data_IF_674393519956
#
_entry.id   IF_674393519956
#
_cell.length_a   1.000
_cell.length_b   1.000
_cell.length_c   1.000
_cell.angle_alpha   90.00
_cell.angle_beta   90.00
_cell.angle_gamma   90.00
#
_symmetry.space_group_name_H-M   'P 1'
#
loop_
_entity.id
_entity.type
_entity.pdbx_description
1 polymer ?
2 non-polymer ?
3 non-polymer ?
4 water ?
#
# COMPACT_ATOMS: atom_id res chain seq x y z
N UNK A 2 3.66 12.30 -14.17
CA UNK A 2 2.52 11.54 -13.73
C UNK A 2 1.29 12.46 -13.66
N UNK A 3 0.08 11.92 -13.79
CA UNK A 3 -1.14 12.68 -13.48
C UNK A 3 -2.27 11.76 -13.05
N UNK A 4 -3.39 12.35 -12.65
CA UNK A 4 -4.50 11.59 -12.10
C UNK A 4 -5.42 11.06 -13.21
N UNK A 5 -5.92 9.83 -12.97
CA UNK A 5 -6.88 9.21 -13.82
C UNK A 5 -8.31 9.44 -13.29
N UNK A 6 -8.49 9.15 -12.00
CA UNK A 6 -9.79 9.13 -11.36
C UNK A 6 -9.69 9.21 -9.81
N UNK A 7 -10.87 9.39 -9.22
CA UNK A 7 -11.07 9.41 -7.77
C UNK A 7 -11.96 8.21 -7.41
N UNK A 8 -11.64 7.57 -6.28
CA UNK A 8 -12.46 6.52 -5.73
C UNK A 8 -13.03 7.01 -4.39
N UNK A 9 -14.32 6.71 -4.14
CA UNK A 9 -15.01 7.06 -2.92
C UNK A 9 -15.38 5.75 -2.18
N UNK A 10 -14.74 5.55 -1.03
CA UNK A 10 -14.90 4.38 -0.20
C UNK A 10 -14.67 3.15 -1.08
N UNK A 11 -13.60 3.17 -1.86
CA UNK A 11 -13.18 2.05 -2.71
C UNK A 11 -14.05 1.83 -3.93
N UNK A 12 -14.86 2.81 -4.32
CA UNK A 12 -15.68 2.68 -5.52
C UNK A 12 -15.23 3.73 -6.54
N UNK A 13 -14.75 3.25 -7.68
CA UNK A 13 -14.20 4.09 -8.73
C UNK A 13 -15.30 5.02 -9.29
N UNK A 14 -15.09 6.35 -9.30
CA UNK A 14 -16.08 7.26 -9.87
C UNK A 14 -15.91 7.36 -11.39
N UNK A 15 -14.90 6.70 -11.95
CA UNK A 15 -14.70 6.69 -13.40
C UNK A 15 -13.79 7.84 -13.82
N UNK A 16 -13.18 7.66 -15.00
CA UNK A 16 -12.31 8.64 -15.61
C UNK A 16 -12.79 10.06 -15.28
N UNK A 17 -11.96 10.80 -14.55
CA UNK A 17 -12.30 12.10 -14.10
C UNK A 17 -11.53 13.21 -14.81
N UNK A 18 -10.67 12.86 -15.79
CA UNK A 18 -9.83 13.89 -16.46
C UNK A 18 -10.71 14.81 -17.32
N UNK A 19 -10.75 16.11 -16.92
CA UNK A 19 -11.59 17.16 -17.63
C UNK A 19 -13.06 16.95 -17.29
N UNK A 20 -13.29 16.21 -16.20
CA UNK A 20 -14.62 15.94 -15.74
C UNK A 20 -14.75 16.56 -14.36
N UNK A 21 -14.04 16.01 -13.39
CA UNK A 21 -13.96 16.57 -12.07
C UNK A 21 -12.52 16.79 -11.67
N UNK A 22 -11.54 16.42 -12.53
CA UNK A 22 -10.13 16.69 -12.32
C UNK A 22 -9.69 17.80 -13.28
N UNK A 23 -9.01 18.82 -12.73
CA UNK A 23 -8.52 19.93 -13.61
C UNK A 23 -7.21 19.48 -14.30
N UNK A 24 -7.36 18.55 -15.24
CA UNK A 24 -6.29 17.80 -15.84
C UNK A 24 -5.39 18.69 -16.70
N UNK A 25 -4.06 18.76 -16.46
CA UNK A 25 -3.18 19.52 -17.33
C UNK A 25 -3.05 18.86 -18.70
N UNK A 26 -2.55 19.57 -19.73
CA UNK A 26 -2.41 18.97 -21.05
C UNK A 26 -1.45 17.76 -21.11
N UNK A 27 -0.48 17.69 -20.21
CA UNK A 27 0.54 16.61 -20.17
C UNK A 27 1.05 16.45 -18.71
N UNK A 28 2.12 15.66 -18.52
CA UNK A 28 2.64 15.20 -17.20
C UNK A 28 3.86 16.05 -16.77
N UNK A 29 4.15 17.13 -17.52
CA UNK A 29 5.31 18.00 -17.25
C UNK A 29 5.32 18.46 -15.79
N UNK A 30 6.51 18.57 -15.16
CA UNK A 30 6.63 19.13 -13.82
C UNK A 30 6.48 20.67 -13.78
N UNK A 31 5.96 21.20 -12.68
CA UNK A 31 6.12 22.62 -12.28
C UNK A 31 7.37 22.75 -11.41
N UNK A 32 8.23 23.73 -11.71
CA UNK A 32 9.47 23.90 -10.95
C UNK A 32 9.63 25.33 -10.42
N UNK A 33 9.09 26.30 -11.17
CA UNK A 33 9.17 27.71 -10.80
C UNK A 33 8.22 27.98 -9.63
N UNK A 34 8.76 28.38 -8.48
CA UNK A 34 7.89 28.65 -7.29
C UNK A 34 6.98 29.86 -7.49
N UNK A 35 7.32 30.73 -8.45
CA UNK A 35 6.49 31.92 -8.71
C UNK A 35 5.39 31.61 -9.74
N UNK A 36 5.47 30.45 -10.41
CA UNK A 36 4.44 30.09 -11.38
C UNK A 36 3.06 29.98 -10.72
N UNK A 37 2.06 30.58 -11.39
CA UNK A 37 0.64 30.39 -11.06
C UNK A 37 0.14 28.95 -11.14
N UNK A 38 0.81 28.14 -11.97
CA UNK A 38 0.54 26.70 -12.14
C UNK A 38 0.92 25.88 -10.90
N UNK A 39 1.71 26.41 -9.98
CA UNK A 39 2.17 25.63 -8.80
C UNK A 39 0.99 25.01 -8.03
N UNK A 40 -0.10 25.76 -7.92
CA UNK A 40 -1.20 25.36 -7.10
C UNK A 40 -1.98 24.24 -7.80
N UNK A 41 -2.49 24.50 -9.02
CA UNK A 41 -3.45 23.59 -9.61
C UNK A 41 -3.04 23.18 -11.03
N UNK A 42 -1.75 23.33 -11.36
CA UNK A 42 -1.11 22.98 -12.59
C UNK A 42 -1.58 23.94 -13.71
N UNK A 43 -1.20 23.68 -14.95
CA UNK A 43 -1.25 24.66 -16.13
C UNK A 43 -2.70 24.96 -16.57
N UNK A 44 -3.66 24.07 -16.28
CA UNK A 44 -5.07 24.40 -16.61
C UNK A 44 -5.89 24.72 -15.36
N UNK A 45 -5.22 25.22 -14.33
CA UNK A 45 -5.78 25.24 -12.97
C UNK A 45 -7.00 26.12 -12.87
N UNK A 46 -7.03 27.15 -13.71
CA UNK A 46 -8.08 28.15 -13.68
C UNK A 46 -9.28 27.83 -14.56
N UNK A 47 -9.27 26.70 -15.28
CA UNK A 47 -10.34 26.33 -16.19
C UNK A 47 -11.29 25.40 -15.46
N UNK A 48 -12.56 25.81 -15.28
CA UNK A 48 -13.53 24.96 -14.60
C UNK A 48 -13.68 23.60 -15.33
N UNK A 49 -13.90 22.54 -14.56
CA UNK A 49 -14.41 21.34 -15.18
C UNK A 49 -15.81 21.13 -14.67
N UNK A 50 -16.70 20.40 -15.38
CA UNK A 50 -18.14 20.57 -15.14
C UNK A 50 -18.71 19.85 -13.91
N UNK A 51 -17.99 18.87 -13.38
CA UNK A 51 -18.52 17.94 -12.40
C UNK A 51 -17.76 18.02 -11.07
N UNK A 52 -18.43 17.54 -10.01
CA UNK A 52 -17.87 17.48 -8.65
C UNK A 52 -17.97 16.02 -8.20
N UNK A 53 -16.87 15.45 -7.74
CA UNK A 53 -16.99 14.17 -7.01
C UNK A 53 -17.96 14.37 -5.85
N UNK A 54 -18.90 13.44 -5.75
CA UNK A 54 -19.82 13.41 -4.63
C UNK A 54 -19.18 12.58 -3.51
N UNK A 55 -18.92 13.17 -2.35
CA UNK A 55 -18.40 12.42 -1.20
C UNK A 55 -18.95 13.04 0.06
N UNK A 56 -18.91 12.29 1.15
CA UNK A 56 -19.38 12.70 2.47
C UNK A 56 -18.17 13.06 3.31
N UNK A 57 -18.32 14.09 4.15
CA UNK A 57 -17.36 14.34 5.22
C UNK A 57 -17.11 12.98 5.92
N UNK A 58 -15.85 12.57 5.98
CA UNK A 58 -15.47 11.33 6.70
C UNK A 58 -15.09 10.18 5.76
N UNK A 59 -15.37 10.34 4.46
CA UNK A 59 -15.17 9.31 3.48
C UNK A 59 -13.68 9.15 3.21
N UNK A 60 -13.28 7.93 2.84
CA UNK A 60 -11.96 7.67 2.34
C UNK A 60 -11.94 7.93 0.82
N UNK A 61 -11.09 8.86 0.38
CA UNK A 61 -10.95 9.08 -1.03
C UNK A 61 -9.66 8.41 -1.43
N UNK A 62 -9.67 7.87 -2.64
CA UNK A 62 -8.48 7.37 -3.25
C UNK A 62 -8.28 8.17 -4.54
N UNK A 63 -7.14 8.84 -4.69
CA UNK A 63 -6.76 9.45 -5.98
C UNK A 63 -5.87 8.44 -6.73
N UNK A 64 -6.26 8.08 -7.96
CA UNK A 64 -5.50 7.14 -8.80
C UNK A 64 -4.66 7.93 -9.79
N UNK A 65 -3.33 7.66 -9.80
CA UNK A 65 -2.38 8.26 -10.74
C UNK A 65 -1.89 7.26 -11.81
N UNK A 66 -1.32 7.82 -12.89
CA UNK A 66 -0.74 7.07 -13.97
C UNK A 66 0.32 7.91 -14.70
N UNK A 67 1.10 7.23 -15.57
CA UNK A 67 2.22 7.82 -16.25
C UNK A 67 1.82 8.18 -17.70
N UNK A 68 1.60 7.17 -18.55
CA UNK A 68 1.16 7.34 -19.95
C UNK A 68 -0.23 6.74 -20.15
N UNK A 69 -0.45 5.58 -19.54
CA UNK A 69 -1.63 4.80 -19.63
C UNK A 69 -2.09 4.34 -18.24
N UNK A 70 -3.40 4.35 -18.00
CA UNK A 70 -3.99 3.81 -16.78
C UNK A 70 -3.34 2.46 -16.42
N UNK A 71 -2.81 2.32 -15.21
CA UNK A 71 -2.32 0.98 -14.73
C UNK A 71 -0.92 0.62 -15.23
N UNK A 72 -0.12 1.65 -15.48
CA UNK A 72 1.27 1.43 -15.92
C UNK A 72 2.17 1.62 -14.70
N UNK A 73 3.39 2.13 -14.90
CA UNK A 73 4.39 2.22 -13.85
C UNK A 73 4.19 3.47 -13.04
N UNK A 74 3.23 4.31 -13.44
CA UNK A 74 2.71 5.40 -12.60
C UNK A 74 3.64 6.63 -12.62
N UNK A 75 4.91 6.44 -12.31
CA UNK A 75 5.88 7.47 -12.25
C UNK A 75 7.24 6.79 -12.21
N UNK A 76 8.24 7.46 -12.81
CA UNK A 76 9.60 6.97 -12.78
C UNK A 76 10.07 6.80 -11.35
N UNK A 77 10.60 5.61 -10.98
CA UNK A 77 11.03 5.37 -9.60
C UNK A 77 12.18 6.29 -9.17
N UNK A 78 12.86 6.95 -10.13
CA UNK A 78 13.87 7.98 -9.81
C UNK A 78 13.24 9.10 -8.95
N UNK A 79 11.94 9.32 -9.07
CA UNK A 79 11.30 10.55 -8.58
C UNK A 79 10.85 10.47 -7.10
N UNK A 80 11.73 10.01 -6.19
CA UNK A 80 11.38 9.92 -4.79
C UNK A 80 10.97 11.27 -4.26
N UNK A 81 9.92 11.27 -3.43
CA UNK A 81 9.56 12.41 -2.56
C UNK A 81 8.22 12.21 -1.86
N UNK A 82 7.69 13.29 -1.26
CA UNK A 82 6.46 13.26 -0.50
C UNK A 82 5.22 13.35 -1.38
N UNK A 83 4.07 13.08 -0.75
CA UNK A 83 2.79 13.33 -1.32
C UNK A 83 1.96 14.01 -0.24
N UNK A 84 1.45 15.21 -0.58
CA UNK A 84 0.63 16.03 0.27
C UNK A 84 -0.72 16.26 -0.42
N UNK A 85 -1.74 16.32 0.42
CA UNK A 85 -3.09 16.55 0.03
C UNK A 85 -3.55 17.83 0.76
N UNK A 86 -4.27 18.68 0.04
CA UNK A 86 -4.71 19.97 0.56
C UNK A 86 -6.19 20.21 0.21
N UNK A 87 -6.84 21.15 0.92
CA UNK A 87 -8.19 21.54 0.65
C UNK A 87 -8.29 23.07 0.71
N UNK A 88 -9.23 23.58 -0.10
CA UNK A 88 -9.58 24.98 -0.24
C UNK A 88 -11.07 25.07 -0.56
N UNK A 89 -11.72 26.11 -0.06
CA UNK A 89 -13.12 26.27 -0.41
C UNK A 89 -13.16 26.51 -1.92
N UNK A 90 -14.23 26.06 -2.56
CA UNK A 90 -14.43 26.35 -3.99
C UNK A 90 -15.12 27.72 -4.09
N UNK A 91 -14.33 28.78 -4.23
CA UNK A 91 -14.84 30.16 -4.06
C UNK A 91 -15.74 30.52 -5.25
N UNK A 92 -15.29 30.16 -6.45
CA UNK A 92 -16.01 30.38 -7.71
C UNK A 92 -15.42 29.46 -8.75
N UNK A 93 -16.14 29.18 -9.86
CA UNK A 93 -15.61 28.30 -10.91
C UNK A 93 -14.22 28.62 -11.49
N UNK A 94 -13.87 29.90 -11.62
CA UNK A 94 -12.61 30.29 -12.27
C UNK A 94 -11.48 30.56 -11.23
N UNK A 95 -11.65 30.06 -10.00
CA UNK A 95 -10.51 29.99 -9.11
C UNK A 95 -9.42 29.17 -9.80
N UNK A 96 -8.16 29.52 -9.54
CA UNK A 96 -7.02 28.71 -10.01
C UNK A 96 -6.17 28.19 -8.84
N UNK A 97 -6.66 28.37 -7.61
CA UNK A 97 -6.02 27.92 -6.40
C UNK A 97 -4.86 28.77 -5.96
N UNK A 98 -4.64 29.94 -6.61
CA UNK A 98 -3.62 30.85 -6.13
C UNK A 98 -4.23 31.66 -4.98
N UNK A 99 -3.34 32.39 -4.26
CA UNK A 99 -3.68 33.15 -3.07
C UNK A 99 -3.75 32.30 -1.79
N UNK A 100 -4.07 32.96 -0.66
CA UNK A 100 -4.01 32.33 0.66
C UNK A 100 -5.27 31.52 1.03
N UNK A 101 -5.38 30.27 0.54
CA UNK A 101 -6.66 29.60 0.62
C UNK A 101 -6.54 28.15 1.10
N UNK A 102 -5.34 27.59 1.26
CA UNK A 102 -5.15 26.11 1.37
C UNK A 102 -4.87 25.66 2.81
N UNK A 103 -5.38 24.47 3.12
CA UNK A 103 -5.15 23.80 4.42
C UNK A 103 -4.71 22.35 4.15
N UNK A 104 -3.62 21.91 4.78
CA UNK A 104 -3.06 20.61 4.53
C UNK A 104 -3.87 19.58 5.32
N UNK A 105 -4.39 18.55 4.64
CA UNK A 105 -5.25 17.57 5.31
C UNK A 105 -4.57 16.19 5.34
N UNK A 106 -3.47 15.96 4.63
CA UNK A 106 -2.75 14.68 4.73
C UNK A 106 -1.35 14.88 4.16
N UNK A 107 -0.38 14.14 4.72
CA UNK A 107 1.02 14.12 4.19
C UNK A 107 1.75 12.79 4.45
N UNK A 108 2.51 12.36 3.48
CA UNK A 108 3.51 11.33 3.72
C UNK A 108 4.80 11.81 3.06
N UNK A 109 5.89 11.70 3.81
CA UNK A 109 7.21 12.08 3.33
C UNK A 109 8.12 10.88 3.23
N UNK A 110 9.05 10.81 4.16
CA UNK A 110 10.01 9.75 4.27
C UNK A 110 9.72 9.03 5.59
N UNK A 111 9.57 7.71 5.52
CA UNK A 111 9.46 6.87 6.71
C UNK A 111 10.82 6.22 6.94
N UNK A 112 11.52 6.68 7.96
CA UNK A 112 12.90 6.26 8.21
C UNK A 112 12.97 4.76 8.55
N UNK A 113 11.94 4.18 9.20
CA UNK A 113 12.08 2.79 9.68
C UNK A 113 12.09 1.84 8.48
N UNK A 114 11.51 2.23 7.33
CA UNK A 114 11.50 1.39 6.12
C UNK A 114 12.36 2.00 5.01
N UNK A 115 12.85 3.23 5.20
CA UNK A 115 13.60 3.99 4.21
C UNK A 115 12.81 4.06 2.91
N UNK A 116 11.49 4.24 2.96
CA UNK A 116 10.75 4.47 1.75
C UNK A 116 10.05 5.84 1.81
N UNK A 117 9.89 6.38 0.62
CA UNK A 117 9.26 7.65 0.36
C UNK A 117 7.80 7.39 0.06
N UNK A 118 7.04 8.46 0.09
CA UNK A 118 5.63 8.38 -0.29
C UNK A 118 5.51 7.87 -1.74
N UNK A 119 6.40 8.31 -2.62
CA UNK A 119 6.35 7.89 -4.03
C UNK A 119 6.64 6.37 -4.17
N UNK A 120 7.55 5.84 -3.37
CA UNK A 120 7.78 4.39 -3.39
C UNK A 120 6.49 3.63 -3.10
N UNK A 121 5.71 4.16 -2.15
CA UNK A 121 4.47 3.55 -1.73
C UNK A 121 3.42 3.69 -2.83
N UNK A 122 3.35 4.91 -3.42
CA UNK A 122 2.43 5.16 -4.54
C UNK A 122 2.64 4.09 -5.60
N UNK A 123 3.88 3.79 -5.95
CA UNK A 123 4.22 2.81 -6.97
C UNK A 123 3.77 1.39 -6.55
N UNK A 124 4.07 1.01 -5.30
CA UNK A 124 3.81 -0.36 -4.84
C UNK A 124 2.31 -0.60 -4.76
N UNK A 125 1.54 0.47 -4.52
CA UNK A 125 0.02 0.44 -4.51
C UNK A 125 -0.55 0.86 -5.89
N UNK A 126 0.24 0.66 -6.96
CA UNK A 126 -0.19 0.85 -8.37
C UNK A 126 -0.94 2.16 -8.54
N UNK A 127 -0.39 3.22 -7.95
CA UNK A 127 -0.86 4.59 -8.19
C UNK A 127 -2.10 4.93 -7.39
N UNK A 128 -2.48 4.10 -6.42
CA UNK A 128 -3.63 4.40 -5.58
C UNK A 128 -3.12 5.16 -4.36
N UNK A 129 -3.62 6.40 -4.15
CA UNK A 129 -3.25 7.14 -2.97
C UNK A 129 -4.50 7.48 -2.16
N UNK A 130 -4.56 6.99 -0.90
CA UNK A 130 -5.69 7.11 0.01
C UNK A 130 -5.51 8.24 1.02
N UNK A 131 -6.60 8.91 1.36
CA UNK A 131 -6.68 9.84 2.46
C UNK A 131 -8.14 9.95 2.86
N UNK A 132 -8.36 10.55 4.03
CA UNK A 132 -9.67 10.77 4.58
C UNK A 132 -10.06 12.25 4.42
N UNK A 133 -11.26 12.54 3.92
CA UNK A 133 -11.92 13.82 4.10
C UNK A 133 -12.27 13.94 5.57
N UNK A 134 -11.81 15.00 6.28
CA UNK A 134 -12.14 15.17 7.70
C UNK A 134 -13.65 15.16 7.96
N UNK A 135 -14.09 14.41 8.99
CA UNK A 135 -15.53 14.28 9.28
C UNK A 135 -16.13 15.60 9.84
N UNK A 136 -15.29 16.46 10.42
CA UNK A 136 -15.71 17.75 10.96
C UNK A 136 -15.91 18.77 9.83
N UNK A 137 -15.66 18.39 8.58
CA UNK A 137 -15.61 19.35 7.50
C UNK A 137 -17.02 19.87 7.18
N UNK A 138 -17.15 21.18 7.17
CA UNK A 138 -18.42 21.81 6.86
C UNK A 138 -18.80 21.45 5.42
N UNK A 139 -20.05 21.03 5.18
CA UNK A 139 -20.46 20.63 3.84
C UNK A 139 -20.40 21.85 2.89
N UNK A 140 -20.12 21.54 1.64
CA UNK A 140 -19.99 22.54 0.65
C UNK A 140 -19.08 22.06 -0.45
N UNK A 141 -18.85 22.92 -1.45
CA UNK A 141 -17.90 22.59 -2.51
C UNK A 141 -16.51 22.98 -2.07
N UNK A 142 -15.56 22.11 -2.42
CA UNK A 142 -14.14 22.36 -2.19
C UNK A 142 -13.35 21.92 -3.40
N UNK A 143 -12.14 22.46 -3.51
CA UNK A 143 -11.05 21.95 -4.34
C UNK A 143 -10.11 21.14 -3.44
N UNK A 144 -9.87 19.87 -3.80
CA UNK A 144 -8.83 19.06 -3.20
C UNK A 144 -7.60 19.10 -4.10
N UNK A 145 -6.44 19.24 -3.46
CA UNK A 145 -5.20 19.30 -4.18
C UNK A 145 -4.31 18.19 -3.65
N UNK A 146 -3.83 17.35 -4.57
CA UNK A 146 -2.83 16.40 -4.22
C UNK A 146 -1.61 16.66 -5.12
N UNK A 147 -0.44 16.59 -4.48
CA UNK A 147 0.80 16.99 -5.06
C UNK A 147 1.86 15.95 -4.76
N UNK A 148 2.46 15.40 -5.83
CA UNK A 148 3.70 14.69 -5.76
C UNK A 148 4.90 15.63 -6.00
N UNK A 149 5.91 15.51 -5.14
CA UNK A 149 7.14 16.21 -5.35
C UNK A 149 8.29 15.20 -5.50
N UNK A 150 9.05 15.34 -6.60
CA UNK A 150 10.23 14.54 -6.97
C UNK A 150 11.52 15.32 -6.69
N UNK A 151 12.45 14.68 -5.98
CA UNK A 151 13.58 15.36 -5.44
C UNK A 151 14.87 14.80 -6.06
N UNK A 152 14.80 14.08 -7.17
CA UNK A 152 16.00 13.47 -7.76
C UNK A 152 16.96 14.54 -8.29
N UNK A 153 16.46 15.77 -8.44
CA UNK A 153 17.29 16.89 -8.81
C UNK A 153 17.14 18.06 -7.85
N UNK A 154 16.76 17.80 -6.59
CA UNK A 154 16.51 18.89 -5.60
C UNK A 154 17.80 19.31 -4.86
N UNK A 155 18.93 18.69 -5.23
CA UNK A 155 20.23 19.05 -4.65
C UNK A 155 20.69 20.39 -5.23
N UNK A 156 19.97 20.88 -6.25
CA UNK A 156 20.03 22.27 -6.69
C UNK A 156 18.64 22.87 -6.54
N UNK A 157 18.56 24.21 -6.44
CA UNK A 157 17.28 24.90 -6.52
C UNK A 157 17.11 25.55 -7.91
N UNK A 158 15.85 25.71 -8.33
CA UNK A 158 15.48 26.18 -9.66
C UNK A 158 16.02 27.59 -9.92
N UNK A 159 15.98 28.48 -8.90
CA UNK A 159 16.47 29.89 -8.98
C UNK A 159 17.94 29.89 -9.41
N UNK A 160 18.78 29.04 -8.79
CA UNK A 160 20.24 28.92 -9.09
C UNK A 160 20.52 28.11 -10.38
N UNK A 161 19.88 26.93 -10.57
CA UNK A 161 20.13 26.05 -11.74
C UNK A 161 18.79 25.60 -12.30
N UNK A 162 18.28 26.32 -13.31
CA UNK A 162 16.96 26.07 -13.89
C UNK A 162 16.76 24.68 -14.53
N UNK A 163 17.85 23.98 -14.83
CA UNK A 163 17.75 22.67 -15.42
C UNK A 163 17.54 21.59 -14.35
N UNK A 164 17.60 22.00 -13.08
CA UNK A 164 17.46 21.08 -11.95
C UNK A 164 16.35 21.62 -11.07
N UNK A 165 16.34 21.17 -9.81
CA UNK A 165 15.35 21.63 -8.84
C UNK A 165 14.23 20.64 -8.60
N UNK A 166 13.55 20.79 -7.46
CA UNK A 166 12.34 19.98 -7.10
C UNK A 166 11.30 20.09 -8.21
N UNK A 167 10.66 18.94 -8.50
CA UNK A 167 9.60 18.89 -9.50
C UNK A 167 8.28 18.68 -8.76
N UNK A 168 7.31 19.56 -9.00
CA UNK A 168 5.98 19.50 -8.38
C UNK A 168 4.95 19.04 -9.41
N UNK A 169 4.10 18.11 -8.98
CA UNK A 169 3.10 17.49 -9.83
C UNK A 169 1.76 17.63 -9.12
N UNK A 170 1.12 18.82 -9.18
CA UNK A 170 -0.16 19.00 -8.48
C UNK A 170 -1.31 18.55 -9.38
N UNK A 171 -2.38 18.10 -8.70
CA UNK A 171 -3.64 17.70 -9.26
C UNK A 171 -4.75 18.31 -8.42
N UNK A 172 -5.62 19.10 -9.05
CA UNK A 172 -6.78 19.70 -8.36
C UNK A 172 -8.08 19.01 -8.78
N UNK A 173 -8.89 18.67 -7.76
CA UNK A 173 -10.09 17.90 -7.94
C UNK A 173 -11.26 18.71 -7.36
N UNK A 174 -12.37 18.81 -8.12
CA UNK A 174 -13.62 19.42 -7.63
C UNK A 174 -14.42 18.37 -6.81
N UNK A 175 -14.73 18.72 -5.56
CA UNK A 175 -15.50 17.89 -4.71
C UNK A 175 -16.68 18.65 -4.12
N UNK A 176 -17.81 17.95 -4.05
CA UNK A 176 -19.01 18.41 -3.40
C UNK A 176 -19.27 17.52 -2.17
N UNK A 177 -18.99 18.08 -0.98
CA UNK A 177 -18.97 17.39 0.27
C UNK A 177 -20.36 17.42 0.91
N UNK A 178 -21.00 16.24 0.96
CA UNK A 178 -22.22 16.00 1.65
C UNK A 178 -21.92 15.94 3.14
N UNK A 179 -22.82 16.59 3.90
CA UNK A 179 -22.65 16.86 5.33
C UNK A 179 -23.01 15.64 6.13
N UNK A 180 -22.65 15.65 7.42
CA UNK A 180 -23.18 14.71 8.41
C UNK A 180 -23.05 15.37 9.79
N UNK A 181 -23.26 16.69 9.86
CA UNK A 181 -22.52 17.56 10.79
C UNK A 181 -21.16 17.95 10.19
N UNK A 182 -20.24 18.38 11.05
CA UNK A 182 -19.03 19.11 10.66
C UNK A 182 -19.30 20.60 10.53
N UNK A 183 -18.61 21.39 11.35
CA UNK A 183 -18.73 22.84 11.40
C UNK A 183 -17.44 23.52 10.92
N UNK A 184 -16.39 22.71 10.69
CA UNK A 184 -15.02 23.16 10.62
C UNK A 184 -14.72 23.62 9.21
N UNK A 185 -14.18 24.83 9.10
CA UNK A 185 -13.83 25.48 7.84
C UNK A 185 -12.31 25.55 7.75
N UNK A 186 -11.67 25.05 6.69
CA UNK A 186 -10.21 25.06 6.63
C UNK A 186 -9.66 26.49 6.61
N UNK A 187 -8.73 26.78 7.54
CA UNK A 187 -8.39 28.11 7.85
C UNK A 187 -6.87 28.30 7.97
N UNK A 188 -6.06 27.43 7.38
CA UNK A 188 -4.63 27.71 7.38
C UNK A 188 -4.33 28.85 6.40
N UNK A 189 -5.14 28.94 5.35
CA UNK A 189 -5.08 29.96 4.31
C UNK A 189 -3.67 30.03 3.73
N UNK A 190 -3.07 28.86 3.49
CA UNK A 190 -1.75 28.76 2.93
C UNK A 190 -1.75 29.07 1.41
N UNK A 191 -0.65 29.67 0.95
CA UNK A 191 -0.49 30.23 -0.35
C UNK A 191 0.79 29.69 -0.95
N UNK A 192 0.65 28.74 -1.88
CA UNK A 192 1.85 27.99 -2.35
C UNK A 192 2.94 28.95 -2.87
N UNK A 193 2.56 29.98 -3.62
CA UNK A 193 3.57 30.87 -4.23
C UNK A 193 4.28 31.68 -3.16
N UNK A 194 3.63 32.04 -2.07
CA UNK A 194 4.32 32.78 -1.03
C UNK A 194 5.04 31.82 -0.06
N UNK A 195 4.47 30.63 0.15
CA UNK A 195 4.75 29.79 1.33
C UNK A 195 5.78 28.72 1.04
N UNK A 196 5.90 28.36 -0.23
CA UNK A 196 6.99 27.53 -0.72
C UNK A 196 8.17 28.44 -1.15
N UNK A 197 9.34 28.23 -0.55
CA UNK A 197 10.51 29.00 -0.87
C UNK A 197 11.70 28.06 -1.14
N UNK A 198 12.69 28.59 -1.87
CA UNK A 198 13.87 27.88 -2.28
C UNK A 198 14.78 27.59 -1.07
N UNK A 199 14.61 28.37 0.00
CA UNK A 199 15.34 28.20 1.23
C UNK A 199 14.79 27.05 2.08
N UNK A 200 13.67 26.47 1.69
CA UNK A 200 13.01 25.42 2.46
C UNK A 200 13.86 24.14 2.40
N UNK A 201 14.35 23.65 3.57
CA UNK A 201 15.09 22.40 3.61
C UNK A 201 14.33 21.23 2.94
N UNK A 202 13.00 21.28 2.93
CA UNK A 202 12.17 20.29 2.21
C UNK A 202 12.08 20.48 0.69
N UNK A 203 12.66 21.59 0.19
CA UNK A 203 12.64 21.94 -1.27
C UNK A 203 14.08 21.93 -1.81
N UNK A 204 14.96 22.62 -1.10
CA UNK A 204 16.38 22.40 -1.22
C UNK A 204 16.74 21.18 -0.36
N UNK A 205 16.61 20.00 -0.96
CA UNK A 205 16.87 18.74 -0.30
C UNK A 205 17.78 17.85 -1.16
N UNK A 206 18.91 17.42 -0.57
CA UNK A 206 19.87 16.52 -1.17
C UNK A 206 19.58 15.05 -0.77
N UNK A 207 19.00 14.25 -1.67
CA UNK A 207 18.69 12.85 -1.35
C UNK A 207 19.89 11.93 -1.63
N UNK A 208 21.06 12.50 -1.96
CA UNK A 208 22.26 11.72 -2.23
C UNK A 208 23.26 11.81 -1.07
N UNK A 209 22.72 11.86 0.14
CA UNK A 209 23.43 11.92 1.43
C UNK A 209 22.78 10.91 2.40
N UNK A 210 23.32 10.87 3.63
CA UNK A 210 22.95 9.86 4.61
C UNK A 210 21.76 10.31 5.47
N UNK A 211 20.94 11.23 4.98
CA UNK A 211 19.78 11.73 5.68
C UNK A 211 18.98 10.60 6.33
N UNK A 212 18.38 10.97 7.46
CA UNK A 212 17.58 10.12 8.29
C UNK A 212 16.12 10.52 8.19
N UNK A 213 15.86 11.75 7.71
CA UNK A 213 14.49 12.21 7.65
C UNK A 213 14.35 13.47 6.78
N UNK A 214 13.10 13.78 6.52
CA UNK A 214 12.76 14.70 5.51
C UNK A 214 11.71 15.66 6.06
N UNK A 215 11.94 16.99 6.08
CA UNK A 215 10.95 17.96 6.57
C UNK A 215 9.95 18.38 5.48
N UNK A 216 8.70 17.96 5.60
CA UNK A 216 7.71 18.18 4.55
C UNK A 216 7.27 19.65 4.55
N UNK A 217 7.32 20.37 3.42
CA UNK A 217 7.10 21.83 3.43
C UNK A 217 5.67 22.19 3.85
N UNK A 218 5.48 23.39 4.37
CA UNK A 218 4.17 23.88 4.71
C UNK A 218 3.83 23.53 6.14
N UNK A 219 2.61 23.90 6.60
CA UNK A 219 2.26 23.71 7.99
C UNK A 219 2.00 22.23 8.27
N UNK A 220 1.86 21.89 9.56
CA UNK A 220 1.42 20.55 9.93
C UNK A 220 -0.01 20.44 9.40
N UNK A 221 -0.50 19.19 9.34
CA UNK A 221 -1.85 18.86 9.03
C UNK A 221 -2.76 19.68 9.93
N UNK A 222 -3.79 20.25 9.30
CA UNK A 222 -4.86 20.98 9.96
C UNK A 222 -5.69 20.09 10.90
N UNK A 223 -6.17 20.64 12.02
CA UNK A 223 -7.04 19.89 12.95
C UNK A 223 -8.49 20.40 12.93
N UNK A 224 -8.77 21.45 13.72
CA UNK A 224 -10.12 21.80 14.27
C UNK A 224 -11.25 21.11 13.48
N UNK B 2 11.35 -12.21 9.22
CA UNK B 2 10.16 -11.46 9.54
C UNK B 2 9.13 -12.38 10.17
N UNK B 3 8.21 -11.86 11.00
CA UNK B 3 7.04 -12.67 11.45
C UNK B 3 5.87 -11.75 11.81
N UNK B 4 4.74 -12.36 12.21
CA UNK B 4 3.53 -11.60 12.42
C UNK B 4 3.47 -11.06 13.85
N UNK B 5 2.89 -9.85 13.95
CA UNK B 5 2.64 -9.22 15.21
C UNK B 5 1.18 -9.45 15.63
N UNK B 6 0.27 -9.15 14.69
CA UNK B 6 -1.16 -9.12 14.96
C UNK B 6 -1.98 -9.22 13.67
N UNK B 7 -3.29 -9.37 13.88
CA UNK B 7 -4.30 -9.37 12.84
C UNK B 7 -5.24 -8.20 13.10
N UNK B 8 -5.69 -7.57 12.00
CA UNK B 8 -6.70 -6.55 12.04
C UNK B 8 -7.94 -7.08 11.33
N UNK B 9 -9.11 -6.80 11.91
CA UNK B 9 -10.40 -7.14 11.32
C UNK B 9 -11.12 -5.83 10.96
N UNK B 10 -11.25 -5.59 9.66
CA UNK B 10 -11.90 -4.42 9.11
C UNK B 10 -11.23 -3.20 9.74
N UNK B 11 -9.90 -3.19 9.74
CA UNK B 11 -9.11 -2.04 10.18
C UNK B 11 -9.13 -1.84 11.69
N UNK B 12 -9.51 -2.87 12.44
CA UNK B 12 -9.47 -2.80 13.90
C UNK B 12 -8.47 -3.83 14.39
N UNK B 13 -7.38 -3.35 15.01
CA UNK B 13 -6.31 -4.19 15.51
C UNK B 13 -6.88 -5.10 16.64
N UNK B 14 -6.69 -6.42 16.53
CA UNK B 14 -7.15 -7.32 17.55
C UNK B 14 -6.13 -7.42 18.71
N UNK B 15 -4.99 -6.72 18.60
CA UNK B 15 -3.96 -6.72 19.63
C UNK B 15 -2.97 -7.87 19.40
N UNK B 16 -1.78 -7.70 19.98
CA UNK B 16 -0.69 -8.63 19.88
C UNK B 16 -1.25 -10.06 19.93
N UNK B 17 -1.03 -10.81 18.86
CA UNK B 17 -1.59 -12.11 18.73
C UNK B 17 -0.55 -13.21 18.82
N UNK B 18 0.73 -12.86 19.06
CA UNK B 18 1.82 -13.86 19.13
C UNK B 18 1.61 -14.81 20.34
N UNK B 19 1.31 -16.09 20.09
CA UNK B 19 1.06 -17.13 21.14
C UNK B 19 -0.32 -16.94 21.76
N UNK B 20 -1.16 -16.21 21.03
CA UNK B 20 -2.50 -15.95 21.43
C UNK B 20 -3.42 -16.59 20.39
N UNK B 21 -3.44 -16.01 19.18
CA UNK B 21 -4.15 -16.55 18.08
C UNK B 21 -3.21 -16.82 16.91
N UNK B 22 -1.93 -16.50 17.08
CA UNK B 22 -0.90 -16.73 16.05
C UNK B 22 0.03 -17.82 16.56
N UNK B 23 0.24 -18.85 15.72
CA UNK B 23 1.18 -19.94 16.11
C UNK B 23 2.61 -19.45 15.84
N UNK B 24 3.05 -18.54 16.72
CA UNK B 24 4.28 -17.76 16.54
C UNK B 24 5.52 -18.63 16.67
N UNK B 25 6.40 -18.73 15.65
CA UNK B 25 7.61 -19.51 15.79
C UNK B 25 8.58 -18.84 16.77
N UNK B 26 9.56 -19.57 17.33
CA UNK B 26 10.47 -18.97 18.31
C UNK B 26 11.31 -17.81 17.74
N UNK B 27 11.58 -17.79 16.43
CA UNK B 27 12.39 -16.68 15.79
C UNK B 27 11.94 -16.47 14.33
N UNK B 28 12.72 -15.68 13.56
CA UNK B 28 12.32 -15.19 12.19
C UNK B 28 13.00 -16.02 11.08
N UNK B 29 13.76 -17.05 11.48
CA UNK B 29 14.51 -17.91 10.55
C UNK B 29 13.62 -18.38 9.40
N UNK B 30 14.19 -18.49 8.17
CA UNK B 30 13.50 -19.07 7.02
C UNK B 30 13.41 -20.60 7.13
N UNK B 31 12.33 -21.19 6.61
CA UNK B 31 12.24 -22.61 6.21
C UNK B 31 12.67 -22.75 4.74
N UNK B 32 13.56 -23.69 4.46
CA UNK B 32 14.11 -23.86 3.12
C UNK B 32 13.92 -25.31 2.63
N UNK B 33 13.96 -26.27 3.56
CA UNK B 33 13.77 -27.68 3.24
C UNK B 33 12.31 -27.94 2.88
N UNK B 34 12.04 -28.28 1.61
CA UNK B 34 10.64 -28.48 1.16
C UNK B 34 10.00 -29.71 1.85
N UNK B 35 10.82 -30.59 2.44
CA UNK B 35 10.31 -31.80 3.10
C UNK B 35 10.06 -31.53 4.59
N UNK B 36 10.52 -30.38 5.09
CA UNK B 36 10.31 -30.05 6.50
C UNK B 36 8.84 -29.93 6.80
N UNK B 37 8.40 -30.54 7.92
CA UNK B 37 7.06 -30.32 8.49
C UNK B 37 6.73 -28.87 8.87
N UNK B 38 7.78 -28.08 9.12
CA UNK B 38 7.67 -26.67 9.43
C UNK B 38 7.27 -25.83 8.19
N UNK B 39 7.36 -26.39 6.97
CA UNK B 39 7.04 -25.62 5.74
C UNK B 39 5.63 -25.00 5.82
N UNK B 40 4.69 -25.78 6.33
CA UNK B 40 3.33 -25.37 6.41
C UNK B 40 3.16 -24.25 7.45
N UNK B 41 3.45 -24.51 8.73
CA UNK B 41 3.04 -23.56 9.78
C UNK B 41 4.21 -23.12 10.69
N UNK B 42 5.44 -23.28 10.17
CA UNK B 42 6.68 -22.92 10.79
C UNK B 42 6.96 -23.88 11.98
N UNK B 43 7.98 -23.59 12.79
CA UNK B 43 8.64 -24.56 13.73
C UNK B 43 7.74 -24.97 14.92
N UNK B 44 6.79 -24.12 15.35
CA UNK B 44 5.87 -24.55 16.44
C UNK B 44 4.43 -24.70 15.92
N UNK B 45 4.35 -25.14 14.65
CA UNK B 45 3.11 -25.17 13.89
C UNK B 45 2.05 -26.06 14.53
N UNK B 46 2.51 -27.07 15.28
CA UNK B 46 1.65 -28.09 15.83
C UNK B 46 1.21 -27.82 17.26
N UNK B 47 1.62 -26.66 17.82
CA UNK B 47 1.31 -26.33 19.18
C UNK B 47 0.08 -25.43 19.19
N UNK B 48 -1.04 -25.87 19.81
CA UNK B 48 -2.23 -25.02 19.90
C UNK B 48 -1.94 -23.67 20.55
N UNK B 49 -2.57 -22.60 20.07
CA UNK B 49 -2.62 -21.38 20.88
C UNK B 49 -4.07 -21.19 21.28
N UNK B 50 -4.38 -20.46 22.38
CA UNK B 50 -5.69 -20.63 23.03
C UNK B 50 -6.89 -19.92 22.37
N UNK B 51 -6.61 -18.95 21.50
CA UNK B 51 -7.62 -18.02 21.01
C UNK B 51 -7.74 -18.09 19.48
N UNK B 52 -8.88 -17.63 18.99
CA UNK B 52 -9.22 -17.59 17.58
C UNK B 52 -9.60 -16.14 17.28
N UNK B 53 -8.94 -15.50 16.31
CA UNK B 53 -9.45 -14.26 15.75
C UNK B 53 -10.94 -14.46 15.44
N UNK B 54 -11.74 -13.52 15.92
CA UNK B 54 -13.13 -13.45 15.64
C UNK B 54 -13.30 -12.61 14.37
N UNK B 55 -13.75 -13.23 13.28
CA UNK B 55 -14.00 -12.50 12.03
C UNK B 55 -15.22 -13.12 11.34
N UNK B 56 -15.78 -12.40 10.38
CA UNK B 56 -16.94 -12.78 9.59
C UNK B 56 -16.51 -13.13 8.17
N UNK B 57 -17.18 -14.12 7.57
CA UNK B 57 -17.11 -14.35 6.17
C UNK B 57 -17.28 -13.00 5.47
N UNK B 58 -16.28 -12.61 4.68
CA UNK B 58 -16.36 -11.41 3.84
C UNK B 58 -15.56 -10.24 4.39
N UNK B 59 -15.04 -10.38 5.62
CA UNK B 59 -14.30 -9.35 6.28
C UNK B 59 -12.95 -9.17 5.60
N UNK B 60 -12.43 -7.94 5.64
CA UNK B 60 -11.07 -7.63 5.23
C UNK B 60 -10.15 -7.92 6.42
N UNK B 61 -9.20 -8.84 6.27
CA UNK B 61 -8.27 -9.08 7.34
C UNK B 61 -6.97 -8.43 6.91
N UNK B 62 -6.25 -7.91 7.89
CA UNK B 62 -4.95 -7.42 7.69
C UNK B 62 -4.01 -8.20 8.62
N UNK B 63 -3.00 -8.86 8.06
CA UNK B 63 -1.96 -9.46 8.85
C UNK B 63 -0.79 -8.46 8.90
N UNK B 64 -0.34 -8.12 10.13
CA UNK B 64 0.72 -7.15 10.32
C UNK B 64 2.01 -7.92 10.65
N UNK B 65 3.08 -7.63 9.89
CA UNK B 65 4.39 -8.26 10.07
C UNK B 65 5.41 -7.26 10.62
N UNK B 66 6.51 -7.81 11.15
CA UNK B 66 7.62 -7.04 11.68
C UNK B 66 8.91 -7.86 11.62
N UNK B 67 10.05 -7.19 11.83
CA UNK B 67 11.36 -7.81 11.69
C UNK B 67 11.93 -8.15 13.09
N UNK B 68 12.26 -7.13 13.89
CA UNK B 68 12.80 -7.30 15.25
C UNK B 68 11.81 -6.72 16.27
N UNK B 69 11.24 -5.55 15.92
CA UNK B 69 10.41 -4.73 16.73
C UNK B 69 9.19 -4.28 15.90
N UNK B 70 8.00 -4.26 16.52
CA UNK B 70 6.77 -3.81 15.89
C UNK B 70 7.03 -2.46 15.21
N UNK B 71 6.71 -2.34 13.93
CA UNK B 71 6.75 -1.06 13.21
C UNK B 71 8.14 -0.69 12.71
N UNK B 72 8.94 -1.72 12.44
CA UNK B 72 10.30 -1.47 11.94
C UNK B 72 10.31 -1.64 10.41
N UNK B 73 11.45 -2.07 9.86
CA UNK B 73 11.64 -2.20 8.44
C UNK B 73 10.98 -3.47 7.91
N UNK B 74 10.50 -4.33 8.81
CA UNK B 74 9.56 -5.40 8.47
C UNK B 74 10.32 -6.61 7.93
N UNK B 75 11.13 -6.40 6.88
CA UNK B 75 11.92 -7.45 6.25
C UNK B 75 13.00 -6.78 5.40
N UNK B 76 14.14 -7.43 5.24
CA UNK B 76 15.23 -6.92 4.42
C UNK B 76 14.74 -6.74 2.98
N UNK B 77 14.91 -5.55 2.38
CA UNK B 77 14.43 -5.32 1.02
C UNK B 77 15.12 -6.23 -0.02
N UNK B 78 16.26 -6.84 0.32
CA UNK B 78 16.88 -7.88 -0.54
C UNK B 78 15.88 -9.01 -0.83
N UNK B 79 14.92 -9.26 0.05
CA UNK B 79 14.15 -10.50 0.05
C UNK B 79 12.90 -10.46 -0.86
N UNK B 80 13.03 -9.98 -2.12
CA UNK B 80 11.89 -9.89 -3.00
C UNK B 80 11.24 -11.25 -3.18
N UNK B 81 9.90 -11.25 -3.22
CA UNK B 81 9.12 -12.40 -3.65
C UNK B 81 7.62 -12.20 -3.44
N UNK B 82 6.85 -13.29 -3.59
CA UNK B 82 5.40 -13.27 -3.46
C UNK B 82 4.94 -13.39 -2.01
N UNK B 83 3.64 -13.12 -1.82
CA UNK B 83 2.94 -13.37 -0.61
C UNK B 83 1.62 -14.05 -0.98
N UNK B 84 1.42 -15.23 -0.38
CA UNK B 84 0.26 -16.05 -0.59
C UNK B 84 -0.43 -16.26 0.75
N UNK B 85 -1.75 -16.34 0.68
CA UNK B 85 -2.59 -16.56 1.82
C UNK B 85 -3.38 -17.85 1.51
N UNK B 86 -3.50 -18.72 2.52
CA UNK B 86 -4.19 -19.99 2.38
C UNK B 86 -5.15 -20.23 3.54
N UNK B 87 -6.05 -21.19 3.38
CA UNK B 87 -6.99 -21.58 4.41
C UNK B 87 -7.13 -23.11 4.40
N UNK B 88 -7.42 -23.62 5.60
CA UNK B 88 -7.61 -25.03 5.96
C UNK B 88 -8.66 -25.06 7.06
N UNK B 89 -9.51 -26.08 7.05
CA UNK B 89 -10.35 -26.35 8.18
C UNK B 89 -9.44 -26.53 9.38
N UNK B 90 -9.92 -26.11 10.55
CA UNK B 90 -9.23 -26.42 11.79
C UNK B 90 -9.71 -27.81 12.25
N UNK B 91 -8.94 -28.85 11.93
CA UNK B 91 -9.41 -30.20 12.07
C UNK B 91 -9.41 -30.59 13.55
N UNK B 92 -8.30 -30.27 14.24
CA UNK B 92 -8.14 -30.47 15.68
C UNK B 92 -7.05 -29.52 16.17
N UNK B 93 -6.97 -29.25 17.48
CA UNK B 93 -5.93 -28.37 18.03
C UNK B 93 -4.47 -28.69 17.67
N UNK B 94 -4.13 -29.98 17.58
CA UNK B 94 -2.73 -30.40 17.34
C UNK B 94 -2.46 -30.67 15.86
N UNK B 95 -3.31 -30.14 14.97
CA UNK B 95 -2.95 -30.02 13.58
C UNK B 95 -1.67 -29.23 13.51
N UNK B 96 -0.79 -29.58 12.56
CA UNK B 96 0.38 -28.72 12.26
C UNK B 96 0.36 -28.19 10.82
N UNK B 97 -0.78 -28.38 10.15
CA UNK B 97 -1.00 -27.91 8.79
C UNK B 97 -0.36 -28.80 7.73
N UNK B 98 0.20 -29.95 8.12
CA UNK B 98 0.67 -30.92 7.12
C UNK B 98 -0.55 -31.78 6.64
N UNK B 99 -0.27 -32.44 5.51
CA UNK B 99 -1.26 -33.17 4.74
C UNK B 99 -2.01 -32.33 3.71
N UNK B 100 -2.92 -33.00 2.97
CA UNK B 100 -3.67 -32.38 1.87
C UNK B 100 -4.89 -31.56 2.32
N UNK B 101 -4.67 -30.33 2.81
CA UNK B 101 -5.77 -29.64 3.50
C UNK B 101 -5.94 -28.16 3.06
N UNK B 102 -5.06 -27.63 2.21
CA UNK B 102 -4.99 -26.13 2.01
C UNK B 102 -5.63 -25.69 0.69
N UNK B 103 -6.21 -24.50 0.72
CA UNK B 103 -6.81 -23.83 -0.42
C UNK B 103 -6.32 -22.37 -0.47
N UNK B 104 -5.82 -21.91 -1.62
CA UNK B 104 -5.23 -20.60 -1.74
C UNK B 104 -6.37 -19.58 -1.91
N UNK B 105 -6.36 -18.53 -1.09
CA UNK B 105 -7.45 -17.52 -1.11
C UNK B 105 -6.89 -16.15 -1.57
N UNK B 106 -5.57 -15.95 -1.66
CA UNK B 106 -5.04 -14.70 -2.14
C UNK B 106 -3.58 -14.89 -2.50
N UNK B 107 -3.11 -14.14 -3.51
CA UNK B 107 -1.71 -14.11 -3.94
C UNK B 107 -1.34 -12.76 -4.57
N UNK B 108 -0.14 -12.31 -4.28
CA UNK B 108 0.47 -11.34 -5.10
C UNK B 108 1.91 -11.84 -5.33
N UNK B 109 2.36 -11.70 -6.59
CA UNK B 109 3.68 -12.07 -6.99
C UNK B 109 4.45 -10.85 -7.46
N UNK B 110 4.72 -10.83 -8.76
CA UNK B 110 5.41 -9.75 -9.46
C UNK B 110 4.39 -9.02 -10.33
N UNK B 111 4.32 -7.69 -10.18
CA UNK B 111 3.50 -6.86 -11.04
C UNK B 111 4.43 -6.18 -12.05
N UNK B 112 4.34 -6.61 -13.30
CA UNK B 112 5.25 -6.21 -14.35
C UNK B 112 5.15 -4.71 -14.66
N UNK B 113 3.94 -4.11 -14.54
CA UNK B 113 3.78 -2.65 -14.88
C UNK B 113 4.65 -1.80 -13.97
N UNK B 114 4.67 -2.13 -12.67
CA UNK B 114 5.39 -1.32 -11.67
C UNK B 114 6.78 -1.88 -11.39
N UNK B 115 7.07 -3.09 -11.90
CA UNK B 115 8.24 -3.88 -11.50
C UNK B 115 8.35 -4.02 -9.98
N UNK B 116 7.25 -4.22 -9.29
CA UNK B 116 7.35 -4.42 -7.84
C UNK B 116 6.81 -5.80 -7.45
N UNK B 117 7.46 -6.39 -6.45
CA UNK B 117 7.09 -7.63 -5.84
C UNK B 117 6.11 -7.37 -4.71
N UNK B 118 5.45 -8.43 -4.28
CA UNK B 118 4.55 -8.37 -3.14
C UNK B 118 5.31 -7.85 -1.91
N UNK B 119 6.55 -8.30 -1.72
CA UNK B 119 7.36 -7.87 -0.57
C UNK B 119 7.63 -6.36 -0.63
N UNK B 120 7.91 -5.81 -1.79
CA UNK B 120 8.13 -4.36 -1.92
C UNK B 120 6.93 -3.60 -1.37
N UNK B 121 5.74 -4.09 -1.67
CA UNK B 121 4.48 -3.50 -1.25
C UNK B 121 4.28 -3.68 0.26
N UNK B 122 4.57 -4.88 0.76
CA UNK B 122 4.47 -5.16 2.19
C UNK B 122 5.30 -4.10 2.95
N UNK B 123 6.51 -3.82 2.47
CA UNK B 123 7.42 -2.88 3.14
C UNK B 123 6.85 -1.45 3.07
N UNK B 124 6.37 -1.05 1.88
CA UNK B 124 5.89 0.33 1.65
C UNK B 124 4.64 0.59 2.50
N UNK B 125 3.87 -0.49 2.78
CA UNK B 125 2.64 -0.41 3.67
C UNK B 125 2.98 -0.84 5.12
N UNK B 126 4.25 -0.68 5.50
CA UNK B 126 4.72 -0.87 6.90
C UNK B 126 4.24 -2.19 7.48
N UNK B 127 4.32 -3.24 6.65
CA UNK B 127 4.09 -4.59 7.06
C UNK B 127 2.62 -4.93 7.19
N UNK B 128 1.71 -4.09 6.68
CA UNK B 128 0.31 -4.43 6.69
C UNK B 128 0.05 -5.17 5.39
N UNK B 129 -0.48 -6.40 5.50
CA UNK B 129 -0.89 -7.15 4.33
C UNK B 129 -2.38 -7.51 4.44
N UNK B 130 -3.17 -7.01 3.49
CA UNK B 130 -4.62 -7.12 3.42
C UNK B 130 -5.06 -8.24 2.48
N UNK B 131 -6.19 -8.87 2.83
CA UNK B 131 -6.87 -9.82 1.98
C UNK B 131 -8.29 -9.97 2.55
N UNK B 132 -9.17 -10.57 1.75
CA UNK B 132 -10.58 -10.75 2.11
C UNK B 132 -10.82 -12.23 2.45
N UNK B 133 -11.50 -12.52 3.58
CA UNK B 133 -12.10 -13.84 3.81
C UNK B 133 -13.24 -13.96 2.83
N UNK B 134 -13.28 -15.02 1.99
CA UNK B 134 -14.43 -15.28 1.11
C UNK B 134 -15.78 -15.22 1.82
N UNK B 135 -16.75 -14.49 1.25
CA UNK B 135 -18.08 -14.37 1.86
C UNK B 135 -18.88 -15.68 1.76
N UNK B 136 -18.52 -16.55 0.80
CA UNK B 136 -19.22 -17.82 0.61
C UNK B 136 -18.73 -18.86 1.64
N UNK B 137 -17.78 -18.47 2.47
CA UNK B 137 -17.11 -19.40 3.35
C UNK B 137 -18.06 -19.90 4.44
N UNK B 138 -18.15 -21.22 4.56
CA UNK B 138 -18.97 -21.84 5.58
C UNK B 138 -18.41 -21.47 6.96
N UNK B 139 -19.29 -21.08 7.92
CA UNK B 139 -18.83 -20.71 9.25
C UNK B 139 -18.18 -21.92 9.96
N UNK B 140 -17.15 -21.59 10.74
CA UNK B 140 -16.44 -22.59 11.44
C UNK B 140 -15.05 -22.09 11.76
N UNK B 141 -14.26 -22.94 12.42
CA UNK B 141 -12.89 -22.65 12.76
C UNK B 141 -12.02 -23.03 11.57
N UNK B 142 -11.04 -22.17 11.28
CA UNK B 142 -10.07 -22.41 10.24
C UNK B 142 -8.67 -21.98 10.73
N UNK B 143 -7.63 -22.54 10.10
CA UNK B 143 -6.27 -22.03 10.13
C UNK B 143 -6.04 -21.24 8.83
N UNK B 144 -5.63 -19.97 8.97
CA UNK B 144 -5.21 -19.13 7.88
C UNK B 144 -3.69 -19.13 7.84
N UNK B 145 -3.13 -19.30 6.65
CA UNK B 145 -1.71 -19.35 6.48
C UNK B 145 -1.33 -18.26 5.49
N UNK B 146 -0.40 -17.41 5.93
CA UNK B 146 0.15 -16.42 5.06
C UNK B 146 1.66 -16.63 5.06
N UNK B 147 2.23 -16.57 3.86
CA UNK B 147 3.59 -16.95 3.61
C UNK B 147 4.27 -15.92 2.73
N UNK B 148 5.39 -15.37 3.21
CA UNK B 148 6.32 -14.63 2.41
C UNK B 148 7.47 -15.52 1.94
N UNK B 149 7.80 -15.42 0.65
CA UNK B 149 8.89 -16.12 0.08
C UNK B 149 9.89 -15.11 -0.47
N UNK B 150 11.17 -15.27 -0.08
CA UNK B 150 12.32 -14.49 -0.54
C UNK B 150 13.15 -15.32 -1.53
N UNK B 151 13.40 -14.71 -2.69
CA UNK B 151 14.04 -15.38 -3.78
C UNK B 151 15.41 -14.78 -4.09
N UNK B 152 16.02 -14.01 -3.18
CA UNK B 152 17.34 -13.36 -3.47
C UNK B 152 18.42 -14.44 -3.64
N UNK B 153 18.14 -15.66 -3.18
CA UNK B 153 19.06 -16.77 -3.38
C UNK B 153 18.36 -17.97 -4.00
N UNK B 154 17.31 -17.73 -4.81
CA UNK B 154 16.56 -18.85 -5.42
C UNK B 154 17.17 -19.29 -6.78
N UNK B 155 18.30 -18.69 -7.14
CA UNK B 155 19.04 -19.04 -8.36
C UNK B 155 19.75 -20.39 -8.16
N UNK B 156 19.76 -20.88 -6.92
CA UNK B 156 20.08 -22.24 -6.56
C UNK B 156 18.86 -22.84 -5.87
N UNK B 157 18.75 -24.17 -5.90
CA UNK B 157 17.75 -24.88 -5.07
C UNK B 157 18.45 -25.53 -3.87
N UNK B 158 17.67 -25.68 -2.79
CA UNK B 158 18.18 -26.10 -1.48
C UNK B 158 18.78 -27.51 -1.56
N UNK B 159 18.15 -28.42 -2.34
CA UNK B 159 18.62 -29.83 -2.54
C UNK B 159 20.07 -29.82 -3.05
N UNK B 160 20.40 -28.98 -4.05
CA UNK B 160 21.76 -28.86 -4.66
C UNK B 160 22.72 -28.05 -3.77
N UNK B 161 22.30 -26.86 -3.30
CA UNK B 161 23.16 -25.95 -2.51
C UNK B 161 22.41 -25.50 -1.27
N UNK B 162 22.61 -26.21 -0.12
CA UNK B 162 21.86 -25.95 1.10
C UNK B 162 22.05 -24.55 1.71
N UNK B 163 23.13 -23.88 1.32
CA UNK B 163 23.40 -22.54 1.84
C UNK B 163 22.62 -21.48 1.07
N UNK B 164 21.90 -21.90 0.02
CA UNK B 164 21.13 -21.00 -0.82
C UNK B 164 19.68 -21.52 -0.86
N UNK B 165 18.90 -21.04 -1.84
CA UNK B 165 17.56 -21.54 -2.10
C UNK B 165 16.51 -20.56 -1.65
N UNK B 166 15.28 -20.72 -2.15
CA UNK B 166 14.11 -19.93 -1.72
C UNK B 166 13.95 -20.05 -0.20
N UNK B 167 13.58 -18.92 0.43
CA UNK B 167 13.30 -18.85 1.82
C UNK B 167 11.80 -18.69 2.03
N UNK B 168 11.18 -19.56 2.85
CA UNK B 168 9.78 -19.49 3.16
C UNK B 168 9.56 -19.00 4.58
N UNK B 169 8.63 -18.04 4.75
CA UNK B 169 8.29 -17.47 6.05
C UNK B 169 6.78 -17.62 6.25
N UNK B 170 6.30 -18.82 6.66
CA UNK B 170 4.88 -19.04 6.89
C UNK B 170 4.43 -18.61 8.29
N UNK B 171 3.15 -18.24 8.37
CA UNK B 171 2.53 -17.71 9.59
C UNK B 171 1.12 -18.27 9.60
N UNK B 172 0.80 -19.09 10.62
CA UNK B 172 -0.51 -19.66 10.74
C UNK B 172 -1.27 -18.99 11.88
N UNK B 173 -2.53 -18.68 11.56
CA UNK B 173 -3.39 -17.89 12.39
C UNK B 173 -4.67 -18.70 12.65
N UNK B 174 -5.11 -18.77 13.92
CA UNK B 174 -6.36 -19.43 14.24
C UNK B 174 -7.49 -18.42 14.07
N UNK B 175 -8.51 -18.82 13.29
CA UNK B 175 -9.64 -17.96 13.07
C UNK B 175 -10.93 -18.72 13.29
N UNK B 176 -11.92 -18.01 13.87
CA UNK B 176 -13.26 -18.47 14.08
C UNK B 176 -14.18 -17.57 13.24
N UNK B 177 -14.69 -18.11 12.13
CA UNK B 177 -15.46 -17.40 11.13
C UNK B 177 -16.94 -17.48 11.49
N UNK B 178 -17.52 -16.33 11.80
CA UNK B 178 -18.96 -16.16 11.81
C UNK B 178 -19.42 -16.12 10.35
N UNK B 179 -20.51 -16.83 10.06
CA UNK B 179 -21.01 -17.04 8.71
C UNK B 179 -21.88 -15.86 8.31
N UNK B 180 -22.25 -15.79 7.03
CA UNK B 180 -23.23 -14.80 6.61
C UNK B 180 -23.88 -15.26 5.29
N UNK B 181 -24.58 -16.38 5.40
CA UNK B 181 -24.73 -17.34 4.30
C UNK B 181 -23.45 -18.16 4.22
N UNK B 182 -22.99 -18.46 2.99
CA UNK B 182 -21.74 -19.18 2.76
C UNK B 182 -21.86 -20.65 3.15
N UNK B 183 -21.84 -21.53 2.14
CA UNK B 183 -21.87 -22.98 2.42
C UNK B 183 -20.60 -23.63 1.85
N UNK B 184 -19.68 -22.82 1.34
CA UNK B 184 -18.55 -23.26 0.55
C UNK B 184 -17.42 -23.69 1.48
N UNK B 185 -16.90 -24.89 1.20
CA UNK B 185 -15.83 -25.52 1.96
C UNK B 185 -14.58 -25.56 1.08
N UNK B 186 -13.43 -25.02 1.52
CA UNK B 186 -12.23 -25.01 0.69
C UNK B 186 -11.77 -26.45 0.40
N UNK B 187 -11.57 -26.77 -0.89
CA UNK B 187 -11.46 -28.16 -1.26
C UNK B 187 -10.30 -28.38 -2.22
N UNK B 188 -9.33 -27.47 -2.30
CA UNK B 188 -8.18 -27.74 -3.15
C UNK B 188 -7.32 -28.85 -2.53
N UNK B 189 -7.35 -28.99 -1.20
CA UNK B 189 -6.69 -30.05 -0.45
C UNK B 189 -5.22 -30.10 -0.80
N UNK B 190 -4.60 -28.92 -0.91
CA UNK B 190 -3.19 -28.82 -1.28
C UNK B 190 -2.31 -29.15 -0.08
N UNK B 191 -1.15 -29.74 -0.40
CA UNK B 191 -0.23 -30.28 0.59
C UNK B 191 1.15 -29.70 0.30
N UNK B 192 1.58 -28.73 1.09
CA UNK B 192 2.80 -27.99 0.83
C UNK B 192 3.98 -28.92 0.58
N UNK B 193 4.13 -29.97 1.41
CA UNK B 193 5.33 -30.85 1.28
C UNK B 193 5.28 -31.65 -0.03
N UNK B 194 4.11 -32.04 -0.54
CA UNK B 194 4.13 -32.76 -1.81
C UNK B 194 4.06 -31.79 -2.99
N UNK B 195 3.46 -30.61 -2.80
CA UNK B 195 2.98 -29.76 -3.87
C UNK B 195 3.98 -28.68 -4.23
N UNK B 196 4.83 -28.29 -3.28
CA UNK B 196 5.99 -27.48 -3.56
C UNK B 196 7.19 -28.35 -3.94
N UNK B 197 7.76 -28.13 -5.13
CA UNK B 197 8.91 -28.87 -5.60
C UNK B 197 10.05 -27.94 -6.04
N UNK B 198 11.28 -28.48 -6.02
CA UNK B 198 12.51 -27.75 -6.39
C UNK B 198 12.48 -27.43 -7.90
N UNK B 199 11.74 -28.23 -8.66
CA UNK B 199 11.62 -28.10 -10.10
C UNK B 199 10.58 -27.03 -10.49
N UNK B 200 9.88 -26.47 -9.50
CA UNK B 200 8.89 -25.41 -9.73
C UNK B 200 9.61 -24.15 -10.21
N UNK B 201 9.33 -23.66 -11.43
CA UNK B 201 9.89 -22.39 -11.92
C UNK B 201 9.71 -21.26 -10.91
N UNK B 202 8.64 -21.28 -10.11
CA UNK B 202 8.39 -20.25 -9.08
C UNK B 202 9.18 -20.45 -7.79
N UNK B 203 9.92 -21.58 -7.67
CA UNK B 203 10.80 -21.86 -6.53
C UNK B 203 12.26 -21.87 -6.98
N UNK B 204 12.55 -22.60 -8.06
CA UNK B 204 13.79 -22.42 -8.79
C UNK B 204 13.61 -21.19 -9.71
N UNK B 205 13.86 -20.01 -9.15
CA UNK B 205 13.65 -18.76 -9.83
C UNK B 205 14.90 -17.90 -9.73
N UNK B 206 15.41 -17.52 -10.91
CA UNK B 206 16.56 -16.64 -11.05
C UNK B 206 16.06 -15.17 -11.23
N UNK B 207 16.18 -14.36 -10.17
CA UNK B 207 15.73 -12.97 -10.26
C UNK B 207 16.86 -12.06 -10.74
N UNK B 208 17.97 -12.64 -11.21
CA UNK B 208 19.10 -11.88 -11.75
C UNK B 208 19.12 -11.97 -13.29
N UNK B 209 17.92 -12.02 -13.90
CA UNK B 209 17.69 -12.08 -15.36
C UNK B 209 16.60 -11.06 -15.76
N UNK B 210 16.25 -11.07 -17.06
CA UNK B 210 15.42 -10.07 -17.73
C UNK B 210 13.91 -10.33 -17.55
N UNK B 211 13.55 -11.27 -16.69
CA UNK B 211 12.17 -11.74 -16.53
C UNK B 211 11.16 -10.59 -16.53
N UNK B 212 10.00 -10.92 -17.07
CA UNK B 212 8.85 -10.07 -17.20
C UNK B 212 7.72 -10.50 -16.26
N UNK B 213 7.88 -11.70 -15.68
CA UNK B 213 6.79 -12.47 -15.19
C UNK B 213 7.29 -13.47 -14.11
N UNK B 214 6.43 -13.77 -13.15
CA UNK B 214 6.79 -14.66 -12.08
C UNK B 214 5.64 -15.62 -11.87
N UNK B 215 5.82 -16.96 -12.07
CA UNK B 215 4.75 -17.93 -11.87
C UNK B 215 4.62 -18.38 -10.39
N UNK B 216 3.53 -17.96 -9.73
CA UNK B 216 3.37 -18.17 -8.30
C UNK B 216 3.08 -19.64 -8.03
N UNK B 217 3.79 -20.34 -7.13
CA UNK B 217 3.64 -21.79 -6.94
C UNK B 217 2.24 -22.17 -6.47
N UNK B 218 1.82 -23.39 -6.78
CA UNK B 218 0.54 -23.90 -6.28
C UNK B 218 -0.63 -23.51 -7.20
N UNK B 219 -1.87 -23.90 -6.87
CA UNK B 219 -2.98 -23.65 -7.75
C UNK B 219 -3.34 -22.17 -7.75
N UNK B 220 -4.18 -21.76 -8.70
CA UNK B 220 -4.75 -20.43 -8.67
C UNK B 220 -5.64 -20.41 -7.43
N UNK B 221 -6.09 -19.19 -7.11
CA UNK B 221 -7.02 -18.87 -6.08
C UNK B 221 -8.25 -19.75 -6.27
N UNK B 222 -8.67 -20.34 -5.14
CA UNK B 222 -9.89 -21.12 -5.03
C UNK B 222 -11.15 -20.26 -5.33
N UNK B 223 -12.19 -20.84 -5.96
CA UNK B 223 -13.41 -20.05 -6.23
C UNK B 223 -14.62 -20.52 -5.40
N UNK B 224 -15.36 -21.49 -5.94
CA UNK B 224 -16.76 -21.82 -5.58
C UNK B 224 -17.04 -21.50 -4.10
#
# INVERSE_FOLDING_TARGET
XTRMFSVWVNGVDQGDGQNVYIRTPPNTDPIKDLASPALACNVKGGEPVPQFVSASAGDKLTFEWYRVKRGDDIIDPSHSGPITTWIAAFTSPTMDGTGPVWSKIHEEGYDASTKSWAVDKLIANKGMWDFTLPSQLKPGKYMLRQEIVAHHESDATFDKNPKRGAQFYPSCVQVDVKGVGGDAVPDQAFDFNKGYKYSDPGIAFDMYTDFDSYPIPGPPVWDAQDEGCCFIDGVDTTSVKEVVKQIICVLK
XTRMFSVWVNGVDQGDGQNVYIRTPPNTDPIKDLASPALACNVKGGEPVPQFVSASAGDKLTFEWYRVKRGDDIIDPSHSGPITTWIAAFTSPTMDGTGPVWSKIHEEGYDASTKSWAVDKLIANKGMWDFTLPSQLKPGKYMLRQEIVAHHESDATFDKNPKRGAQFYPSCVQVDVKGVGGDAVPDQAFDFNKGYKYSDPGIAFDMYTDFDSYPIPGPPVWDAQDEGCCFIDGVDTTSVKEVVKQIICVLK
#
